data_IF_530492545311
#
_entry.id   IF_530492545311
#
_cell.length_a   1.000
_cell.length_b   1.000
_cell.length_c   1.000
_cell.angle_alpha   90.00
_cell.angle_beta   90.00
_cell.angle_gamma   90.00
#
_symmetry.space_group_name_H-M   'P 1'
#
loop_
_entity.id
_entity.type
_entity.pdbx_description
1 polymer ?
#
# COMPACT_ATOMS: atom_id res chain seq x y z
N UNK A 1 -5.31 2.74 31.30
CA UNK A 1 -5.28 1.33 31.75
C UNK A 1 -3.71 0.97 31.46
N UNK A 2 -2.80 0.97 32.12
CA UNK A 2 -1.36 0.57 32.08
C UNK A 2 -0.98 -0.96 32.02
N UNK A 3 -0.60 -1.74 30.68
CA UNK A 3 -0.39 -3.08 30.59
C UNK A 3 0.95 -3.19 31.45
N UNK A 4 0.87 -4.49 32.07
CA UNK A 4 2.21 -4.56 32.25
C UNK A 4 3.19 -5.44 31.03
N UNK A 5 4.63 -5.03 31.52
CA UNK A 5 5.68 -5.03 30.67
C UNK A 5 5.50 -6.63 29.81
N UNK A 6 5.30 -7.90 30.40
CA UNK A 6 5.03 -9.11 30.03
C UNK A 6 4.02 -9.17 29.04
N UNK A 7 2.71 -8.58 29.09
CA UNK A 7 1.47 -8.16 28.64
C UNK A 7 2.04 -7.72 26.76
N UNK A 8 2.90 -6.39 26.88
CA UNK A 8 3.16 -5.77 25.93
C UNK A 8 4.15 -6.31 24.89
N UNK A 9 5.16 -7.65 25.21
CA UNK A 9 6.19 -8.41 24.43
C UNK A 9 4.64 -9.38 23.93
N UNK A 10 4.07 -9.79 24.07
CA UNK A 10 2.54 -10.90 23.54
C UNK A 10 2.06 -10.20 22.02
N UNK A 11 1.61 -8.67 22.71
CA UNK A 11 1.28 -8.16 21.36
C UNK A 11 1.80 -8.22 20.55
N UNK A 12 1.19 -8.76 19.36
CA UNK A 12 1.63 -8.51 17.97
C UNK A 12 2.58 -6.42 17.54
N UNK A 13 3.64 -7.23 17.00
CA UNK A 13 4.90 -5.86 16.91
C UNK A 13 3.73 -4.75 16.86
N UNK A 14 2.84 -4.60 15.98
CA UNK A 14 2.25 -3.00 15.68
C UNK A 14 0.85 -3.10 16.83
N UNK A 15 0.84 -3.51 17.52
CA UNK A 15 0.07 -3.53 19.03
C UNK A 15 0.60 -3.20 20.22
N UNK A 16 2.07 -2.51 20.23
CA UNK A 16 3.17 -1.90 21.43
C UNK A 16 2.98 -0.87 21.39
N UNK A 17 2.72 -0.44 22.76
CA UNK A 17 2.64 1.42 23.29
C UNK A 17 3.99 1.91 22.94
N UNK A 18 4.29 2.49 22.66
CA UNK A 18 5.87 3.45 22.30
C UNK A 18 5.75 3.58 20.79
N UNK A 19 5.36 2.57 19.52
CA UNK A 19 5.17 3.34 17.82
C UNK A 19 4.17 3.91 18.02
N UNK A 20 4.16 5.25 18.11
CA UNK A 20 3.43 6.20 17.37
C UNK A 20 3.82 6.51 16.30
N UNK A 21 3.52 6.18 14.93
CA UNK A 21 4.04 6.45 13.53
C UNK A 21 4.40 8.18 13.73
N UNK A 22 4.99 9.32 13.12
CA UNK A 22 4.98 10.63 13.38
C UNK A 22 3.71 10.77 13.15
N UNK A 23 2.96 11.80 13.58
CA UNK A 23 1.87 11.95 12.51
C UNK A 23 2.12 12.99 11.92
N UNK A 24 1.54 12.27 10.38
CA UNK A 24 2.36 12.89 9.37
C UNK A 24 2.53 11.64 8.41
N UNK A 25 3.07 10.27 8.56
CA UNK A 25 3.51 9.44 8.05
C UNK A 25 2.42 8.63 7.74
N UNK A 26 1.84 8.22 6.00
CA UNK A 26 0.76 7.03 5.76
C UNK A 26 0.96 5.65 7.38
N UNK A 27 -0.14 5.34 7.06
CA UNK A 27 -0.09 4.55 8.42
C UNK A 27 0.39 3.04 7.83
N UNK A 28 0.77 2.92 6.78
CA UNK A 28 1.66 1.92 5.54
C UNK A 28 2.93 2.23 5.73
N UNK A 29 3.75 1.21 6.08
CA UNK A 29 5.16 0.87 5.73
C UNK A 29 5.90 0.30 4.69
N UNK A 30 5.46 0.92 3.39
CA UNK A 30 5.79 -0.01 2.42
C UNK A 30 7.15 -0.33 2.46
N UNK A 31 7.91 -1.29 1.82
CA UNK A 31 8.97 -1.61 1.62
C UNK A 31 9.34 -0.61 0.20
N UNK A 32 8.41 -0.55 -0.69
CA UNK A 32 9.08 0.68 -1.78
C UNK A 32 8.49 2.08 -1.06
N UNK A 33 9.73 2.67 -1.31
CA UNK A 33 9.92 4.01 -0.94
C UNK A 33 8.87 4.80 -1.64
N UNK A 34 8.80 4.72 -3.42
CA UNK A 34 7.58 5.69 -4.14
C UNK A 34 6.21 5.17 -3.35
N UNK A 35 5.50 4.35 -3.01
CA UNK A 35 4.43 3.82 -2.51
C UNK A 35 4.53 5.03 -0.84
N UNK A 36 5.68 4.70 -0.02
CA UNK A 36 5.81 5.51 1.31
C UNK A 36 5.98 6.81 0.89
N UNK A 37 6.07 7.46 0.15
CA UNK A 37 6.19 8.85 -0.02
C UNK A 37 4.68 9.36 -0.37
N UNK A 38 3.74 8.81 -0.66
CA UNK A 38 2.27 9.08 -0.61
C UNK A 38 1.52 9.18 0.35
N UNK A 39 1.35 10.50 1.15
CA UNK A 39 0.80 11.23 2.48
C UNK A 39 0.07 11.22 2.02
N UNK A 40 -0.88 12.83 0.64
CA UNK A 40 -1.80 13.10 0.07
C UNK A 40 -2.29 13.16 -0.65
N UNK A 41 -3.96 13.53 -1.06
CA UNK A 41 -4.14 13.72 -2.21
C UNK A 41 -3.58 14.33 -3.50
N UNK A 42 -2.51 15.16 -3.46
CA UNK A 42 -1.82 15.78 -4.02
C UNK A 42 -0.67 15.12 -4.30
N UNK A 43 0.04 14.50 -3.46
CA UNK A 43 1.22 13.10 -3.56
C UNK A 43 0.30 11.71 -4.67
N UNK A 44 -0.53 11.33 -4.21
CA UNK A 44 -1.23 10.92 -5.22
C UNK A 44 -1.47 10.81 -6.34
N UNK A 45 -2.00 11.92 -7.06
CA UNK A 45 -2.21 12.52 -8.03
C UNK A 45 -1.20 12.59 -8.86
N UNK A 46 0.47 13.66 -8.36
CA UNK A 46 1.55 13.40 -8.89
C UNK A 46 2.40 11.83 -9.20
N UNK A 47 1.85 10.91 -8.52
CA UNK A 47 2.03 9.69 -7.93
C UNK A 47 1.66 9.29 -9.45
N UNK A 48 0.34 9.01 -9.60
CA UNK A 48 -0.51 8.94 -10.69
C UNK A 48 0.32 9.40 -12.23
N UNK A 49 0.00 10.47 -12.19
CA UNK A 49 0.79 11.29 -13.47
C UNK A 49 2.44 10.56 -13.90
N UNK A 50 3.21 10.28 -12.87
CA UNK A 50 4.28 9.89 -13.00
C UNK A 50 4.48 8.35 -13.66
N UNK A 51 3.31 7.53 -12.84
CA UNK A 51 3.45 5.83 -13.77
C UNK A 51 2.63 6.04 -14.75
N UNK A 52 1.90 7.48 -15.37
CA UNK A 52 1.36 7.30 -16.23
C UNK A 52 2.02 7.38 -17.59
N UNK A 53 3.02 8.35 -17.36
CA UNK A 53 4.76 8.80 -17.92
C UNK A 53 5.64 8.64 -18.59
N UNK A 54 5.49 7.11 -17.17
CA UNK A 54 6.85 5.98 -17.24
C UNK A 54 6.21 4.89 -18.15
N UNK A 55 4.70 4.60 -18.11
CA UNK A 55 3.77 3.55 -19.34
C UNK A 55 4.20 4.13 -20.60
N UNK A 56 4.06 5.76 -21.00
CA UNK A 56 4.05 6.17 -22.06
C UNK A 56 5.47 5.97 -22.66
N UNK A 57 6.83 6.33 -21.79
CA UNK A 57 7.87 6.22 -21.85
C UNK A 57 8.29 4.94 -22.06
N UNK A 58 7.92 3.63 -21.74
CA UNK A 58 8.13 2.24 -21.97
C UNK A 58 8.57 1.91 -21.02
N UNK A 59 9.23 2.84 -19.70
CA UNK A 59 10.10 2.39 -18.25
C UNK A 59 9.54 1.39 -17.61
N UNK A 60 8.21 1.22 -17.59
CA UNK A 60 7.46 0.16 -17.23
C UNK A 60 6.38 -0.29 -18.38
N UNK A 61 6.60 -1.67 -18.01
CA UNK A 61 5.45 -2.45 -18.72
C UNK A 61 4.06 -3.09 -18.26
N UNK A 62 3.13 -3.59 -18.94
CA UNK A 62 2.24 -3.57 -18.32
C UNK A 62 1.80 -4.97 -18.98
N UNK A 63 1.42 -6.35 -17.93
CA UNK A 63 0.69 -7.30 -18.29
C UNK A 63 -0.72 -7.19 -18.87
N UNK A 64 -1.31 -6.24 -18.60
CA UNK A 64 -2.44 -5.59 -18.82
C UNK A 64 -2.87 -4.88 -19.86
N UNK A 65 -2.78 -5.07 -21.55
CA UNK A 65 -3.06 -4.39 -22.40
C UNK A 65 -4.15 -3.01 -22.34
N UNK A 66 -5.34 -3.41 -22.03
CA UNK A 66 -6.27 -2.55 -22.36
C UNK A 66 -7.01 -2.49 -20.52
N UNK A 67 -7.69 -1.40 -20.73
CA UNK A 67 -8.03 -0.70 -19.32
C UNK A 67 -9.09 -1.69 -18.83
N UNK A 68 -9.73 -2.50 -19.33
CA UNK A 68 -10.66 -3.01 -19.01
C UNK A 68 -9.88 -4.26 -18.36
N UNK A 69 -8.76 -5.05 -19.06
CA UNK A 69 -8.09 -5.61 -18.26
C UNK A 69 -6.94 -5.01 -16.78
N UNK A 70 -6.95 -4.04 -17.24
CA UNK A 70 -6.49 -3.34 -16.07
C UNK A 70 -6.92 -2.93 -14.48
N UNK A 71 -8.37 -2.82 -14.71
CA UNK A 71 -9.59 -2.45 -13.96
C UNK A 71 -9.70 -3.79 -13.41
N UNK A 72 -9.86 -5.17 -14.11
CA UNK A 72 -9.94 -6.11 -13.30
C UNK A 72 -9.26 -7.08 -12.66
N UNK A 73 -7.79 -6.35 -12.87
CA UNK A 73 -6.45 -6.91 -12.52
C UNK A 73 -6.68 -6.04 -11.00
N UNK A 74 -7.10 -5.01 -11.10
CA UNK A 74 -7.17 -4.05 -10.09
C UNK A 74 -8.01 -4.73 -8.55
N UNK A 75 -9.32 -5.25 -9.31
CA UNK A 75 -10.39 -5.64 -8.59
C UNK A 75 -9.87 -7.03 -7.81
N UNK A 76 -9.42 -7.63 -8.78
CA UNK A 76 -8.90 -8.84 -8.17
C UNK A 76 -7.70 -9.08 -7.27
N UNK A 77 -6.49 -7.79 -7.64
CA UNK A 77 -5.26 -7.69 -6.57
C UNK A 77 -6.34 -7.33 -4.92
N UNK A 78 -7.22 -6.57 -4.97
CA UNK A 78 -8.01 -5.86 -4.45
C UNK A 78 -8.48 -6.75 -3.16
N UNK A 79 -9.33 -7.69 -3.68
CA UNK A 79 -9.53 -8.67 -3.07
C UNK A 79 -8.78 -9.65 -2.25
N UNK A 80 -7.68 -9.92 -3.01
CA UNK A 80 -6.65 -10.61 -2.61
C UNK A 80 -5.57 -10.12 -1.62
N UNK A 81 -5.89 -9.03 -1.87
CA UNK A 81 -4.67 -7.86 -0.83
C UNK A 81 -4.32 -8.46 0.64
N UNK A 82 -5.43 -9.47 1.16
CA UNK A 82 -5.15 -9.77 2.82
C UNK A 82 -3.62 -10.40 3.02
N UNK A 83 -3.74 -11.32 1.63
CA UNK A 83 -2.57 -11.98 1.38
C UNK A 83 -0.93 -11.85 1.30
N UNK A 84 -1.31 -10.53 0.84
CA UNK A 84 -0.11 -9.26 0.39
C UNK A 84 0.62 -8.76 2.09
N UNK A 85 -0.49 -7.99 2.60
CA UNK A 85 -0.67 -7.54 3.96
C UNK A 85 -0.08 -8.65 5.28
N UNK A 86 -0.80 -9.28 5.10
CA UNK A 86 -0.17 -10.37 6.02
C UNK A 86 1.35 -11.07 5.95
N UNK A 87 1.76 -11.35 4.55
CA UNK A 87 2.72 -12.52 4.10
C UNK A 87 4.01 -11.38 3.99
N UNK A 88 3.93 -9.87 3.62
CA UNK A 88 5.34 -8.75 3.02
C UNK A 88 5.08 -7.80 4.00
N UNK A 89 3.86 -7.25 4.53
CA UNK A 89 3.83 -5.94 5.34
C UNK A 89 3.74 -6.56 6.93
N UNK A 90 3.78 -7.56 6.87
CA UNK A 90 3.48 -8.38 8.35
C UNK A 90 2.56 -7.55 9.07
N UNK A 91 1.23 -7.13 8.38
CA UNK A 91 0.57 -6.30 9.10
C UNK A 91 -1.19 -6.50 8.86
N UNK A 92 -2.14 -6.75 9.69
CA UNK A 92 -4.02 -6.64 8.94
C UNK A 92 -3.78 -5.37 8.27
N UNK A 93 -4.74 -5.67 7.50
CA UNK A 93 -5.60 -4.95 6.15
C UNK A 93 -6.26 -3.78 7.11
N UNK A 94 -5.75 -2.32 6.73
CA UNK A 94 -6.51 -1.32 7.32
C UNK A 94 -7.82 -1.29 7.07
N UNK A 95 -8.87 -0.67 7.71
CA UNK A 95 -10.50 -0.96 7.96
C UNK A 95 -11.12 0.09 6.84
N UNK A 96 -9.51 1.08 6.34
CA UNK A 96 -10.04 2.45 5.48
C UNK A 96 -8.53 2.32 4.73
N UNK A 97 -8.39 2.78 3.35
CA UNK A 97 -7.15 2.80 2.70
C UNK A 97 -6.91 4.48 2.94
N UNK A 98 -5.45 3.97 3.04
CA UNK A 98 -4.81 5.66 2.95
C UNK A 98 -4.38 5.89 1.45
N UNK A 99 -3.97 6.88 1.20
CA UNK A 99 -3.83 7.57 -0.16
C UNK A 99 -2.54 6.71 -0.97
N UNK A 100 -1.70 5.86 -0.13
CA UNK A 100 -0.44 5.11 -0.42
C UNK A 100 -1.11 3.63 -0.75
N UNK A 101 -1.73 3.40 0.14
CA UNK A 101 -3.29 1.89 -0.66
C UNK A 101 -3.64 1.85 -1.84
N UNK A 102 -4.06 3.20 -2.50
CA UNK A 102 -5.01 3.51 -3.71
C UNK A 102 -3.35 3.63 -4.70
N UNK A 103 -2.71 4.05 -4.55
CA UNK A 103 -1.21 4.32 -5.50
C UNK A 103 -0.71 2.46 -5.49
N UNK A 104 -0.77 1.70 -4.40
CA UNK A 104 -0.38 0.35 -4.41
C UNK A 104 -1.61 -0.37 -5.56
N UNK A 105 -2.98 -0.12 -5.15
CA UNK A 105 -3.83 -0.86 -6.11
C UNK A 105 -3.41 -0.20 -8.05
N UNK A 106 -3.22 0.98 -8.12
CA UNK A 106 -2.91 1.23 -9.11
C UNK A 106 -1.42 0.46 -9.55
N UNK A 107 -0.62 0.09 -9.07
CA UNK A 107 0.51 -0.24 -9.02
C UNK A 107 0.19 -1.58 -9.43
N UNK A 108 -0.36 -2.39 -8.51
CA UNK A 108 -0.43 -3.71 -8.65
C UNK A 108 -1.47 -4.22 -9.80
N UNK A 109 -2.32 -3.52 -10.41
CA UNK A 109 -2.89 -3.39 -11.34
C UNK A 109 -2.32 -3.46 -12.77
N UNK A 110 -0.77 -3.02 -12.76
CA UNK A 110 0.00 -3.51 -13.98
C UNK A 110 0.53 -4.37 -14.30
N UNK A 111 0.70 -5.34 -13.22
CA UNK A 111 1.60 -6.48 -13.12
C UNK A 111 0.66 -7.86 -12.73
N UNK A 112 -0.62 -7.42 -12.25
CA UNK A 112 -1.43 -9.15 -11.65
C UNK A 112 -2.37 -9.28 -12.45
N UNK A 113 -1.94 -10.62 -12.83
CA UNK A 113 -2.71 -11.47 -14.37
C UNK A 113 -3.88 -12.16 -13.57
#
# INVERSE_FOLDING_TARGET
MNLRLDEIHRLPHWQRPGRRGPVGRGILDWQDPELSAVETREDLARYLEALAASLREGTISTENPSTAAFVDAAGRWTASMDGFFANILEVPVPGAPDWSMIAAIFRAALVYE
#
